data_IF_336646295661
#
_entry.id   IF_336646295661
#
_cell.length_a   1.000
_cell.length_b   1.000
_cell.length_c   1.000
_cell.angle_alpha   90.00
_cell.angle_beta   90.00
_cell.angle_gamma   90.00
#
_symmetry.space_group_name_H-M   'P 1'
#
loop_
_entity.id
_entity.type
_entity.pdbx_description
1 polymer ?
#
# COMPACT_ATOMS: atom_id res chain seq x y z
N UNK A 1 30.99 -1.79 -18.70
CA UNK A 1 29.80 -2.50 -19.22
C UNK A 1 29.26 -2.30 -20.63
N UNK A 2 29.10 -4.30 -21.38
CA UNK A 2 28.99 -4.29 -22.60
C UNK A 2 27.66 -3.68 -23.49
N UNK A 3 27.73 -3.03 -24.46
CA UNK A 3 26.60 -2.62 -24.81
C UNK A 3 25.02 -3.31 -25.07
N UNK A 4 25.43 -5.04 -25.05
CA UNK A 4 23.93 -5.97 -24.88
C UNK A 4 23.70 -6.12 -23.29
N UNK A 5 24.91 -5.86 -21.90
CA UNK A 5 24.10 -5.40 -20.47
C UNK A 5 23.77 -4.43 -20.69
N UNK A 6 23.47 -3.72 -21.21
CA UNK A 6 22.54 -1.93 -21.50
C UNK A 6 21.14 -2.60 -21.90
N UNK A 7 21.25 -2.84 -23.08
CA UNK A 7 20.08 -3.15 -23.86
C UNK A 7 19.13 -4.01 -23.09
N UNK A 8 19.50 -5.37 -22.58
CA UNK A 8 18.97 -6.35 -21.82
C UNK A 8 18.52 -5.64 -20.45
N UNK A 9 19.05 -4.81 -20.18
CA UNK A 9 18.85 -4.19 -18.75
C UNK A 9 17.66 -2.80 -18.99
N UNK A 10 17.63 -2.31 -20.16
CA UNK A 10 16.78 -1.50 -21.01
C UNK A 10 15.37 -2.11 -21.00
N UNK A 11 15.21 -3.33 -22.22
CA UNK A 11 14.74 -4.11 -22.10
C UNK A 11 13.65 -4.66 -21.05
N UNK A 12 13.89 -5.11 -20.03
CA UNK A 12 13.71 -5.40 -18.88
C UNK A 12 12.89 -4.39 -17.61
N UNK A 13 13.46 -3.08 -18.08
CA UNK A 13 12.42 -2.18 -16.95
C UNK A 13 11.20 -1.88 -18.37
N UNK A 14 11.69 -1.47 -19.48
CA UNK A 14 10.54 -1.79 -20.26
C UNK A 14 9.30 -2.52 -19.97
N UNK A 15 9.35 -3.95 -19.94
CA UNK A 15 8.82 -5.10 -19.78
C UNK A 15 8.01 -4.94 -18.93
N UNK A 16 8.72 -4.40 -17.45
CA UNK A 16 8.64 -3.96 -16.12
C UNK A 16 7.21 -2.73 -16.15
N UNK A 17 7.44 -2.03 -16.75
CA UNK A 17 6.58 -0.27 -16.88
C UNK A 17 5.42 -0.91 -17.55
N UNK A 18 5.54 -1.83 -18.77
CA UNK A 18 4.91 -2.22 -19.36
C UNK A 18 3.62 -3.16 -18.66
N UNK A 19 4.03 -4.20 -18.39
CA UNK A 19 2.94 -5.25 -16.96
C UNK A 19 2.70 -4.65 -16.07
N UNK A 20 3.23 -3.28 -15.32
CA UNK A 20 2.80 -2.36 -14.26
C UNK A 20 1.38 -1.85 -14.95
N UNK A 21 1.81 -1.19 -15.85
CA UNK A 21 1.34 -0.08 -16.63
C UNK A 21 -0.57 -1.03 -16.59
N UNK A 22 -0.27 -1.75 -17.69
CA UNK A 22 -1.21 -2.78 -18.77
C UNK A 22 -2.06 -3.25 -17.25
N UNK A 23 -1.48 -3.81 -15.99
CA UNK A 23 -2.14 -4.41 -15.04
C UNK A 23 -3.21 -3.59 -14.25
N UNK A 24 -2.69 -2.11 -14.05
CA UNK A 24 -3.02 -0.97 -13.20
C UNK A 24 -4.19 -0.02 -13.93
N UNK A 25 -4.29 -0.27 -15.37
CA UNK A 25 -5.31 -0.02 -16.38
C UNK A 25 -6.38 -0.55 -16.43
N UNK A 26 -6.46 -1.91 -16.27
CA UNK A 26 -7.61 -2.81 -16.52
C UNK A 26 -8.55 -2.95 -15.29
N UNK A 27 -8.53 -2.15 -14.23
CA UNK A 27 -9.72 -2.32 -13.42
C UNK A 27 -10.27 -1.01 -14.35
N UNK A 28 -9.79 0.20 -14.38
CA UNK A 28 -10.46 1.41 -15.56
C UNK A 28 -11.31 1.16 -16.76
N UNK A 29 -10.25 -0.09 -17.54
CA UNK A 29 -10.88 -0.01 -18.73
C UNK A 29 -12.53 -1.34 -18.64
N UNK A 30 -11.86 -1.96 -17.42
CA UNK A 30 -13.07 -2.74 -16.69
C UNK A 30 -14.51 -2.07 -16.56
N UNK A 31 -14.41 -1.02 -16.29
CA UNK A 31 -15.38 0.31 -16.15
C UNK A 31 -15.66 0.45 -16.99
N UNK A 32 -15.02 1.58 -17.60
CA UNK A 32 -14.87 2.31 -19.35
C UNK A 32 -16.08 1.14 -20.31
N UNK A 33 -15.27 -0.40 -20.40
CA UNK A 33 -15.41 -1.16 -21.41
C UNK A 33 -16.48 -2.36 -21.08
N UNK A 34 -16.12 -2.97 -19.90
CA UNK A 34 -16.71 -4.50 -19.33
C UNK A 34 -18.21 -3.90 -18.46
N UNK A 35 -18.24 -3.18 -18.48
CA UNK A 35 -19.11 -2.35 -17.75
C UNK A 35 -18.99 -2.58 -16.04
N UNK A 36 -17.98 -2.77 -15.40
CA UNK A 36 -17.51 -3.26 -13.99
C UNK A 36 -18.01 -2.10 -13.57
N UNK A 37 -18.99 -2.67 -11.80
CA UNK A 37 -19.46 -1.76 -10.97
C UNK A 37 -18.12 -1.20 -10.43
N UNK A 38 -17.67 0.45 -10.69
CA UNK A 38 -16.95 1.27 -10.06
C UNK A 38 -16.67 1.47 -8.14
N UNK A 39 -17.98 1.08 -7.68
CA UNK A 39 -17.98 0.68 -6.37
C UNK A 39 -17.62 -0.37 -5.86
N UNK A 40 -17.87 -2.06 -6.68
CA UNK A 40 -16.91 -2.74 -6.37
C UNK A 40 -15.45 -2.73 -6.24
N UNK A 41 -15.35 -1.77 -7.24
CA UNK A 41 -13.80 -1.55 -7.63
C UNK A 41 -12.96 -0.96 -5.93
N UNK A 42 -14.05 0.00 -5.67
CA UNK A 42 -13.03 1.08 -4.55
C UNK A 42 -13.39 -0.03 -3.24
N UNK A 43 -14.71 -0.63 -3.08
CA UNK A 43 -14.28 -1.47 -1.67
C UNK A 43 -13.47 -2.34 -2.10
N UNK A 44 -13.07 -3.21 -3.56
CA UNK A 44 -11.58 -3.93 -3.34
C UNK A 44 -10.53 -3.45 -2.87
N UNK A 45 -10.11 -2.50 -3.70
CA UNK A 45 -9.40 -1.70 -3.09
C UNK A 45 -9.21 -1.07 -1.38
N UNK A 46 -10.51 -0.69 -0.75
CA UNK A 46 -10.42 -0.39 0.22
C UNK A 46 -9.61 -1.94 1.04
N UNK A 47 -10.31 -3.24 0.73
CA UNK A 47 -9.78 -4.06 1.57
C UNK A 47 -8.63 -3.92 0.99
N UNK A 48 -7.76 -4.30 -0.15
CA UNK A 48 -6.74 -4.13 -0.33
C UNK A 48 -5.68 -3.61 1.03
N UNK A 49 -6.04 -2.56 1.10
CA UNK A 49 -5.44 -1.69 1.77
C UNK A 49 -5.51 -1.90 3.46
N UNK A 50 -6.63 -2.62 3.58
CA UNK A 50 -7.18 -3.66 5.44
C UNK A 50 -5.91 -4.86 5.21
N UNK A 51 -5.94 -5.78 4.21
CA UNK A 51 -5.32 -6.64 4.16
C UNK A 51 -3.68 -6.82 3.96
N UNK A 52 -3.40 -5.44 3.62
CA UNK A 52 -1.76 -5.33 3.67
C UNK A 52 -1.58 -4.75 4.59
N UNK A 53 -2.39 -3.93 5.79
CA UNK A 53 -2.03 -3.43 6.95
C UNK A 53 -2.13 -4.70 7.71
N UNK A 54 -3.00 -5.86 7.91
CA UNK A 54 -3.08 -6.62 8.67
C UNK A 54 -1.50 -7.90 8.12
N UNK A 55 -1.24 -8.03 7.16
CA UNK A 55 -0.32 -8.95 6.80
C UNK A 55 1.06 -8.51 6.81
N UNK A 56 1.02 -7.27 7.02
CA UNK A 56 2.38 -6.50 7.11
C UNK A 56 2.29 -6.22 9.11
N UNK A 57 1.24 -5.90 9.56
CA UNK A 57 1.73 -5.94 11.11
C UNK A 57 2.04 -7.30 11.96
N UNK A 58 1.24 -8.25 10.90
CA UNK A 58 1.58 -10.23 11.53
C UNK A 58 3.52 -9.79 11.14
N UNK A 59 3.61 -9.81 10.19
CA UNK A 59 4.88 -9.62 9.67
C UNK A 59 5.93 -8.90 10.58
N UNK A 60 5.55 -8.10 11.00
CA UNK A 60 6.16 -7.31 12.40
C UNK A 60 6.61 -8.15 13.01
N UNK A 61 5.45 -8.82 13.58
CA UNK A 61 5.85 -9.63 14.69
C UNK A 61 7.30 -10.88 14.54
N UNK A 62 7.80 -10.94 13.90
CA UNK A 62 8.80 -11.79 12.84
C UNK A 62 10.18 -10.85 12.74
N UNK A 63 9.70 -9.81 12.93
CA UNK A 63 11.02 -8.38 12.71
C UNK A 63 12.42 -8.41 14.16
N UNK A 64 13.36 -9.05 13.24
CA UNK A 64 14.32 -9.55 14.46
C UNK A 64 15.73 -7.87 14.84
N UNK A 65 15.44 -6.85 14.11
CA UNK A 65 16.05 -5.68 14.62
C UNK A 65 15.76 -4.82 15.87
N UNK A 66 16.66 -3.98 16.29
CA UNK A 66 15.88 -3.65 17.48
C UNK A 66 15.63 -2.13 16.95
N UNK A 67 14.39 -1.17 17.68
CA UNK A 67 13.67 -0.29 16.84
C UNK A 67 14.59 0.72 17.39
N UNK A 68 15.06 1.52 16.50
CA UNK A 68 15.25 2.72 16.59
C UNK A 68 14.84 4.26 15.92
N UNK A 69 14.25 5.03 16.89
CA UNK A 69 13.63 6.29 16.27
C UNK A 69 13.69 7.83 16.46
N UNK A 70 15.44 7.72 16.21
CA UNK A 70 16.02 9.14 16.45
C UNK A 70 16.53 9.66 14.41
N UNK A 71 16.18 10.48 14.86
CA UNK A 71 16.15 11.22 13.35
C UNK A 71 15.37 10.61 11.87
N UNK A 72 14.08 10.39 12.16
CA UNK A 72 13.38 9.49 11.16
C UNK A 72 12.34 10.83 10.57
N UNK A 73 12.44 10.70 9.24
CA UNK A 73 11.31 11.37 8.59
C UNK A 73 9.97 11.13 8.78
N UNK A 74 9.37 9.43 8.41
CA UNK A 74 8.52 9.42 8.64
C UNK A 74 7.78 8.47 10.17
N UNK A 75 6.83 8.96 11.48
CA UNK A 75 6.70 8.22 12.07
C UNK A 75 5.47 7.55 12.00
N UNK A 76 5.41 6.08 12.52
CA UNK A 76 4.38 5.66 12.35
C UNK A 76 2.97 5.82 13.43
N UNK A 77 2.01 5.78 13.23
CA UNK A 77 0.96 6.56 13.34
C UNK A 77 0.80 5.24 15.66
N UNK A 78 0.99 6.43 16.59
CA UNK A 78 1.18 5.95 17.70
C UNK A 78 2.22 5.94 18.49
N UNK A 79 3.83 6.48 17.26
CA UNK A 79 4.63 6.79 17.72
C UNK A 79 5.39 8.07 17.20
N UNK A 80 6.37 9.02 18.02
CA UNK A 80 6.71 9.99 17.64
C UNK A 80 8.15 10.44 18.18
N UNK A 81 8.12 11.74 17.29
CA UNK A 81 10.05 12.62 17.76
C UNK A 81 10.26 12.61 19.12
N UNK A 82 9.54 12.46 19.68
CA UNK A 82 9.86 12.71 21.34
C UNK A 82 9.79 11.41 22.43
N UNK A 83 9.64 10.41 21.63
CA UNK A 83 9.14 9.02 22.16
C UNK A 83 10.73 8.03 22.21
N UNK A 84 11.06 8.07 23.55
CA UNK A 84 12.25 7.55 24.33
C UNK A 84 11.97 6.02 23.66
N UNK A 85 12.57 5.29 22.91
CA UNK A 85 12.53 3.78 23.16
C UNK A 85 13.42 2.81 24.01
N UNK A 86 12.28 2.34 24.76
CA UNK A 86 13.31 1.68 26.11
C UNK A 86 14.25 0.57 25.81
N UNK A 87 15.49 0.98 25.97
CA UNK A 87 17.13 0.62 25.73
C UNK A 87 16.91 -1.25 26.23
N UNK A 88 16.29 -1.20 27.53
CA UNK A 88 16.17 -2.17 28.43
C UNK A 88 15.25 -2.93 27.08
N UNK A 89 14.24 -2.92 26.80
CA UNK A 89 13.72 -4.19 26.20
C UNK A 89 14.42 -4.66 24.65
N UNK A 90 15.24 -3.97 24.39
CA UNK A 90 15.87 -4.08 22.87
C UNK A 90 17.15 -4.37 23.34
N UNK A 91 18.15 -4.18 24.08
CA UNK A 91 19.63 -4.19 24.11
C UNK A 91 19.75 -5.82 24.38
N UNK A 92 18.93 -6.81 24.72
CA UNK A 92 18.92 -8.21 24.69
C UNK A 92 18.38 -9.23 23.44
N UNK A 93 19.12 -10.41 23.75
CA UNK A 93 18.65 -11.32 22.57
C UNK A 93 17.06 -11.39 22.72
N UNK A 94 16.13 -11.75 21.69
CA UNK A 94 14.91 -11.46 21.26
C UNK A 94 14.44 -12.88 22.02
N UNK A 95 13.27 -12.43 23.03
CA UNK A 95 12.81 -13.92 23.12
C UNK A 95 11.29 -14.48 22.44
N UNK A 96 11.64 -15.45 21.88
CA UNK A 96 10.46 -16.24 21.17
C UNK A 96 9.37 -16.56 21.68
N UNK A 97 8.23 -16.44 21.38
CA UNK A 97 7.17 -16.66 21.30
C UNK A 97 6.57 -18.24 21.06
N UNK A 98 6.75 -19.03 21.99
CA UNK A 98 6.31 -20.62 22.14
C UNK A 98 4.80 -20.86 22.06
N UNK A 99 3.77 -19.87 22.57
CA UNK A 99 2.39 -20.40 22.64
C UNK A 99 1.93 -21.09 21.46
N UNK A 100 1.96 -20.14 20.33
CA UNK A 100 1.91 -20.22 18.51
C UNK A 100 1.62 -21.64 18.17
N UNK A 101 3.09 -22.36 18.92
CA UNK A 101 3.53 -23.60 17.90
C UNK A 101 2.45 -24.29 18.10
N UNK A 102 1.78 -24.25 18.96
CA UNK A 102 0.43 -25.73 19.34
C UNK A 102 -0.46 -24.94 18.74
N UNK A 103 -0.39 -23.79 17.95
CA UNK A 103 -2.17 -23.74 16.82
C UNK A 103 -1.54 -23.76 15.50
N UNK A 104 -0.30 -24.07 15.10
CA UNK A 104 0.01 -23.85 13.70
C UNK A 104 0.33 -25.31 13.45
N UNK A 105 -0.34 -26.10 12.20
CA UNK A 105 0.71 -27.23 12.01
C UNK A 105 1.96 -27.27 11.60
N UNK A 106 2.74 -28.46 11.71
CA UNK A 106 3.55 -28.87 11.86
C UNK A 106 4.32 -28.40 10.41
N UNK A 107 4.00 -28.89 9.46
CA UNK A 107 4.50 -28.19 7.85
C UNK A 107 4.71 -26.32 7.79
N UNK A 108 4.09 -25.53 8.49
CA UNK A 108 4.24 -24.75 8.49
C UNK A 108 4.68 -23.75 9.55
N UNK A 109 5.08 -24.51 10.74
CA UNK A 109 5.94 -24.19 11.73
C UNK A 109 7.01 -24.16 11.45
N UNK A 110 7.62 -25.44 11.09
CA UNK A 110 9.05 -25.44 10.17
C UNK A 110 9.62 -24.51 9.15
N UNK A 111 8.46 -23.79 8.45
CA UNK A 111 9.02 -22.52 7.63
C UNK A 111 8.94 -21.17 7.72
N UNK A 112 8.40 -20.78 9.22
CA UNK A 112 7.94 -19.84 9.90
C UNK A 112 9.15 -19.32 10.90
N UNK A 113 9.55 -18.19 10.60
CA UNK A 113 10.35 -17.67 11.77
C UNK A 113 9.57 -17.51 13.46
N UNK A 114 10.22 -17.30 14.35
CA UNK A 114 10.02 -17.49 15.68
C UNK A 114 9.36 -15.80 15.54
N UNK A 115 8.37 -15.80 16.46
CA UNK A 115 7.79 -13.99 16.53
C UNK A 115 8.18 -13.97 17.71
N UNK A 116 8.44 -12.38 18.32
CA UNK A 116 8.95 -11.93 19.55
C UNK A 116 7.97 -11.20 19.79
N UNK A 117 7.87 -11.08 21.78
CA UNK A 117 7.16 -10.67 22.46
C UNK A 117 7.24 -9.30 22.19
N UNK A 118 8.77 -8.92 22.09
CA UNK A 118 8.83 -7.14 22.33
C UNK A 118 8.01 -6.27 21.05
N UNK A 119 7.47 -7.80 20.16
CA UNK A 119 7.19 -6.78 19.05
C UNK A 119 5.80 -6.70 18.89
N UNK A 120 5.07 -6.86 20.14
CA UNK A 120 3.17 -7.01 20.39
C UNK A 120 2.97 -5.57 20.42
N UNK A 121 3.84 -4.78 21.22
CA UNK A 121 3.27 -3.64 22.16
C UNK A 121 3.48 -2.54 20.75
N UNK A 122 4.45 -2.94 19.87
CA UNK A 122 5.08 -2.25 18.63
C UNK A 122 3.67 -1.80 17.16
N UNK A 123 2.93 -3.37 17.47
CA UNK A 123 2.25 -3.90 16.57
C UNK A 123 0.95 -3.14 17.15
N UNK A 124 0.45 -3.52 18.32
CA UNK A 124 -0.45 -3.03 18.77
C UNK A 124 -0.95 -1.15 19.13
N UNK A 125 -0.03 -0.58 19.19
CA UNK A 125 -0.06 0.98 19.37
C UNK A 125 -0.34 1.44 17.64
N UNK A 126 0.37 0.61 16.60
CA UNK A 126 0.24 1.01 15.73
C UNK A 126 -0.91 0.86 14.78
N UNK A 127 -1.64 -0.30 15.14
CA UNK A 127 -2.98 -0.69 15.06
C UNK A 127 -4.18 0.32 15.00
N UNK A 128 -3.91 1.56 15.39
CA UNK A 128 -4.50 2.91 15.79
C UNK A 128 -4.62 3.44 14.17
N UNK A 129 -4.21 3.24 13.26
CA UNK A 129 -4.25 2.87 12.05
C UNK A 129 -5.59 2.65 11.01
N UNK A 130 -6.23 1.92 12.27
CA UNK A 130 -6.86 1.36 11.87
C UNK A 130 -8.87 2.07 11.82
N UNK A 131 -8.63 2.98 13.21
CA UNK A 131 -9.27 3.77 13.19
C UNK A 131 -9.39 4.90 12.15
N UNK A 132 -8.59 5.45 11.14
CA UNK A 132 -8.31 6.06 10.20
C UNK A 132 -8.86 5.35 9.18
N UNK A 133 -8.88 3.87 8.66
CA UNK A 133 -9.69 2.90 7.87
C UNK A 133 -10.90 2.88 8.06
N UNK A 134 -11.65 2.75 9.77
CA UNK A 134 -12.70 2.99 9.63
C UNK A 134 -13.32 4.45 9.19
N UNK A 135 -12.90 5.51 9.34
CA UNK A 135 -12.96 6.90 9.33
C UNK A 135 -13.59 6.91 7.57
N UNK A 136 -12.17 6.48 6.90
CA UNK A 136 -12.36 6.16 5.08
C UNK A 136 -13.49 5.81 4.20
N UNK A 137 -13.62 4.30 5.76
CA UNK A 137 -15.18 3.70 5.62
C UNK A 137 -16.01 4.23 5.37
N UNK A 138 -16.44 4.80 6.45
CA UNK A 138 -17.67 5.66 6.71
C UNK A 138 -17.48 6.84 5.48
N UNK A 139 -16.89 7.41 5.04
CA UNK A 139 -16.94 8.32 3.81
C UNK A 139 -17.23 7.12 2.62
N UNK A 140 -16.46 6.50 2.48
CA UNK A 140 -17.05 5.14 1.63
C UNK A 140 -18.54 5.32 1.58
N UNK A 141 -19.06 4.82 2.81
CA UNK A 141 -20.57 4.47 3.10
C UNK A 141 -21.23 5.77 2.80
N UNK A 142 -21.08 6.86 2.71
CA UNK A 142 -21.81 8.50 2.62
C UNK A 142 -21.53 8.20 0.83
N UNK A 143 -20.66 7.95 0.43
CA UNK A 143 -20.11 8.10 -1.30
C UNK A 143 -20.96 7.11 -1.87
N UNK A 144 -20.93 5.88 -1.60
CA UNK A 144 -21.02 4.38 -2.04
C UNK A 144 -23.13 4.11 -1.93
N UNK A 145 -23.90 4.74 -2.55
CA UNK A 145 -25.25 4.55 -2.23
C UNK A 145 -25.78 3.66 -1.15
N UNK A 146 -25.19 1.90 -1.82
CA UNK A 146 -24.54 0.95 -0.77
C UNK A 146 -23.42 -0.06 -0.62
N UNK A 147 -22.31 0.16 -0.07
CA UNK A 147 -21.06 -0.55 -0.19
C UNK A 147 -21.27 -2.12 0.59
N UNK A 148 -22.29 -2.09 1.50
CA UNK A 148 -22.47 -3.37 2.10
C UNK A 148 -23.05 -3.93 0.99
N UNK A 149 -24.28 -3.66 -0.18
CA UNK A 149 -24.51 -4.69 -1.08
C UNK A 149 -23.15 -4.91 -1.99
N UNK A 150 -22.27 -4.33 -2.07
CA UNK A 150 -21.46 -4.61 -3.06
C UNK A 150 -20.33 -5.66 -2.23
N UNK A 151 -20.03 -5.39 -0.64
CA UNK A 151 -19.37 -6.43 -0.13
C UNK A 151 -19.79 -8.14 -0.13
N UNK A 152 -21.33 -7.98 -0.50
CA UNK A 152 -22.20 -9.52 -1.09
C UNK A 152 -21.88 -9.75 -2.30
N UNK A 153 -21.69 -8.45 -3.05
CA UNK A 153 -21.15 -9.36 -4.63
C UNK A 153 -20.02 -10.47 -4.54
N UNK A 154 -20.84 -11.34 -5.84
CA UNK A 154 -19.55 -12.40 -6.20
C UNK A 154 -18.09 -12.28 -6.26
N UNK A 155 -18.44 -10.99 -6.90
CA UNK A 155 -17.15 -10.27 -7.82
C UNK A 155 -16.35 -9.49 -6.46
N UNK A 156 -16.52 -9.36 -5.33
CA UNK A 156 -15.98 -8.70 -4.60
C UNK A 156 -15.68 -9.59 -3.64
N UNK A 157 -16.49 -10.55 -2.81
CA UNK A 157 -15.89 -11.89 -3.04
C UNK A 157 -14.23 -12.46 -3.35
N UNK A 158 -14.67 -13.01 -4.60
CA UNK A 158 -14.16 -13.91 -5.13
C UNK A 158 -12.59 -12.52 -5.40
N UNK A 159 -12.53 -11.19 -5.65
CA UNK A 159 -11.65 -10.30 -5.65
C UNK A 159 -11.04 -9.99 -4.67
N UNK A 160 -11.50 -10.34 -3.27
CA UNK A 160 -11.27 -10.46 -2.09
C UNK A 160 -10.05 -11.47 -1.77
N UNK A 161 -10.34 -12.80 -2.09
CA UNK A 161 -9.93 -13.99 -1.82
C UNK A 161 -8.47 -13.88 -2.79
N UNK A 162 -8.48 -13.17 -4.27
CA UNK A 162 -7.40 -13.01 -4.64
C UNK A 162 -6.54 -11.93 -3.86
N UNK A 163 -7.05 -10.95 -3.64
CA UNK A 163 -6.53 -9.56 -2.83
C UNK A 163 -5.70 -10.76 -2.16
N UNK A 164 -6.26 -11.22 -0.75
CA UNK A 164 -5.55 -12.15 -0.09
C UNK A 164 -4.55 -12.84 -0.16
N UNK A 165 -4.86 -13.61 -1.08
CA UNK A 165 -3.89 -14.78 -2.03
C UNK A 165 -2.73 -14.03 -2.40
N UNK A 166 -2.72 -12.74 -3.15
CA UNK A 166 -1.80 -11.75 -3.94
C UNK A 166 -0.94 -11.12 -2.64
N UNK A 167 -1.75 -10.81 -1.53
CA UNK A 167 -0.87 -10.38 -0.34
C UNK A 167 -0.46 -11.04 0.23
N UNK A 168 -0.53 -12.18 0.37
CA UNK A 168 -0.05 -13.18 1.20
C UNK A 168 1.47 -13.88 0.53
N UNK A 169 1.25 -13.64 -1.14
CA UNK A 169 2.01 -14.41 -2.13
C UNK A 169 3.40 -12.90 -2.21
N UNK A 170 3.24 -11.76 -2.27
CA UNK A 170 3.90 -10.67 -2.30
C UNK A 170 4.58 -10.83 -0.51
N UNK A 171 4.01 -10.65 -0.04
CA UNK A 171 4.99 -10.98 1.98
C UNK A 171 5.56 -11.81 1.52
N UNK A 172 5.24 -12.90 1.03
CA UNK A 172 6.27 -14.05 1.07
C UNK A 172 7.38 -14.02 -0.07
N UNK A 173 7.28 -13.51 -0.94
CA UNK A 173 8.51 -13.41 -1.44
C UNK A 173 9.21 -12.08 -1.50
N UNK A 174 8.78 -10.89 -0.45
CA UNK A 174 9.22 -10.03 -0.95
C UNK A 174 10.08 -9.64 0.60
N UNK A 175 9.31 -10.62 2.34
CA UNK A 175 9.73 -10.34 3.47
C UNK A 175 9.99 -11.76 3.77
N UNK A 176 9.65 -12.71 3.67
CA UNK A 176 9.71 -14.02 4.16
C UNK A 176 11.23 -14.87 3.51
N UNK A 177 10.83 -14.92 1.99
CA UNK A 177 12.14 -15.79 1.58
C UNK A 177 13.59 -14.86 1.06
N UNK A 178 13.29 -13.99 1.12
CA UNK A 178 15.00 -13.28 1.27
C UNK A 178 15.36 -13.06 2.61
N UNK A 179 14.32 -13.37 3.42
CA UNK A 179 15.03 -12.98 5.08
C UNK A 179 14.99 -11.75 5.88
N UNK A 180 14.50 -10.55 4.31
CA UNK A 180 14.13 -9.38 5.33
C UNK A 180 13.72 -9.12 6.99
N UNK A 181 13.21 -10.21 7.15
CA UNK A 181 12.91 -10.24 8.38
C UNK A 181 13.95 -10.24 10.19
N UNK A 182 15.13 -10.42 9.45
CA UNK A 182 16.42 -10.24 10.06
C UNK A 182 17.25 -9.17 10.12
N UNK A 183 16.76 -8.10 9.05
CA UNK A 183 17.77 -7.20 8.88
C UNK A 183 16.24 -5.66 9.17
N UNK A 184 15.15 -6.25 9.39
CA UNK A 184 14.08 -5.31 9.56
C UNK A 184 13.81 -5.18 10.99
N UNK A 185 13.28 -3.96 11.60
CA UNK A 185 13.00 -3.64 13.18
C UNK A 185 11.17 -3.98 12.85
N UNK A 186 10.02 -4.39 13.81
CA UNK A 186 9.20 -4.59 13.72
C UNK A 186 8.26 -2.94 13.11
N UNK A 187 9.30 -2.31 13.24
CA UNK A 187 8.40 -0.73 13.07
C UNK A 187 8.85 -0.13 11.98
N UNK A 188 9.99 -0.76 11.15
CA UNK A 188 10.13 -0.13 9.76
C UNK A 188 9.07 -1.38 8.32
N UNK A 189 8.90 -2.64 9.54
CA UNK A 189 7.84 -3.68 8.38
C UNK A 189 6.45 -2.97 8.86
N UNK A 190 6.55 -2.45 9.73
CA UNK A 190 4.57 -1.44 9.77
C UNK A 190 4.66 -0.18 9.15
N UNK A 191 6.29 0.37 9.25
CA UNK A 191 6.18 1.59 8.33
C UNK A 191 6.12 1.61 6.95
N UNK A 192 6.65 0.48 6.23
CA UNK A 192 6.92 -0.06 4.80
C UNK A 192 4.98 0.30 4.53
N UNK A 193 3.91 -0.66 5.24
CA UNK A 193 2.48 -0.50 4.95
C UNK A 193 1.87 1.11 5.44
N UNK A 194 2.14 1.44 6.52
CA UNK A 194 1.86 2.69 6.99
C UNK A 194 1.96 3.65 5.67
N UNK A 195 3.27 3.68 4.91
CA UNK A 195 3.59 4.57 3.87
C UNK A 195 2.64 4.84 2.97
N UNK A 196 2.18 3.86 2.09
CA UNK A 196 1.77 2.77 1.54
C UNK A 196 -0.22 4.13 1.94
N UNK A 197 -0.57 3.55 2.85
CA UNK A 197 -1.51 4.03 3.82
C UNK A 197 -1.92 5.54 3.45
N UNK A 198 -0.90 6.26 4.01
CA UNK A 198 -0.40 7.24 4.35
C UNK A 198 -0.57 8.07 2.68
N UNK A 199 -0.16 7.65 1.51
CA UNK A 199 -0.21 8.21 0.41
C UNK A 199 -1.09 7.98 -0.36
N UNK A 200 -2.03 6.69 -0.29
CA UNK A 200 -3.88 6.76 -0.28
C UNK A 200 -4.53 7.80 0.22
N UNK A 201 -4.18 8.04 1.07
CA UNK A 201 -5.27 8.79 2.40
C UNK A 201 -4.87 10.14 1.56
N UNK A 202 -3.75 10.80 1.33
CA UNK A 202 -3.52 11.95 0.41
C UNK A 202 -3.94 11.93 -0.84
N UNK A 203 -4.09 10.25 -1.58
CA UNK A 203 -4.57 10.77 -3.44
C UNK A 203 -6.06 10.67 -2.91
N UNK A 204 -6.74 10.32 -1.55
CA UNK A 204 -7.84 10.31 -1.65
C UNK A 204 -8.76 11.78 -0.88
N UNK A 205 -7.91 12.58 -0.19
CA UNK A 205 -8.28 13.77 0.40
C UNK A 205 -8.05 14.73 -0.73
N UNK A 206 -6.79 14.70 -1.34
CA UNK A 206 -6.55 16.22 -2.24
C UNK A 206 -6.56 15.12 -3.85
N UNK A 207 -6.21 14.61 -4.26
CA UNK A 207 -6.08 14.36 -5.45
C UNK A 207 -7.01 13.84 -6.00
N UNK A 208 -8.32 12.85 -5.37
CA UNK A 208 -9.38 12.74 -6.04
C UNK A 208 -10.20 14.34 -6.30
N UNK A 209 -10.33 14.90 -4.82
CA UNK A 209 -11.08 16.21 -5.13
C UNK A 209 -10.60 17.07 -6.19
N UNK A 210 -9.52 17.31 -6.35
CA UNK A 210 -8.91 17.80 -7.23
C UNK A 210 -9.22 17.89 -9.03
N UNK A 211 -9.12 16.74 -8.84
CA UNK A 211 -9.38 15.57 -10.23
C UNK A 211 -10.61 16.17 -10.54
N UNK A 212 -11.46 15.63 -9.84
CA UNK A 212 -13.32 15.78 -9.61
C UNK A 212 -13.80 17.55 -9.81
N UNK A 213 -13.26 18.40 -9.32
CA UNK A 213 -13.11 20.10 -9.49
C UNK A 213 -12.50 20.37 -10.98
N UNK A 214 -11.46 19.70 -11.61
CA UNK A 214 -10.60 20.23 -12.63
C UNK A 214 -11.49 19.23 -13.58
N UNK A 215 -12.26 18.26 -13.66
CA UNK A 215 -13.15 17.60 -14.72
C UNK A 215 -14.44 18.61 -14.95
N UNK A 216 -14.64 19.16 -13.97
CA UNK A 216 -16.00 20.04 -13.87
C UNK A 216 -15.80 20.96 -14.19
N UNK A 217 -14.77 21.59 -14.12
CA UNK A 217 -14.05 23.81 -14.85
C UNK A 217 -13.87 23.23 -15.93
N UNK A 218 -13.46 21.98 -16.51
CA UNK A 218 -12.96 21.44 -18.15
C UNK A 218 -14.83 21.68 -18.49
N UNK A 219 -15.23 20.79 -18.28
CA UNK A 219 -16.49 20.76 -18.77
C UNK A 219 -17.11 22.08 -19.03
N UNK A 220 -17.05 23.05 -17.78
CA UNK A 220 -17.80 24.07 -17.70
C UNK A 220 -17.46 24.80 -18.95
N UNK A 221 -15.84 25.34 -19.29
CA UNK A 221 -15.26 25.82 -19.68
C UNK A 221 -15.89 25.29 -21.69
N UNK A 222 -15.74 23.85 -21.87
CA UNK A 222 -15.45 23.70 -23.27
C UNK A 222 -17.28 23.78 -23.55
N UNK A 223 -18.03 24.04 -22.79
CA UNK A 223 -19.82 24.46 -23.18
C UNK A 223 -19.62 25.97 -23.32
N UNK A 224 -18.98 26.63 -22.33
CA UNK A 224 -18.52 27.96 -22.68
C UNK A 224 -18.13 28.46 -23.97
N UNK A 225 -17.32 27.65 -24.47
CA UNK A 225 -16.08 27.58 -26.00
C UNK A 225 -17.45 27.32 -27.16
N UNK A 226 -17.87 26.18 -26.77
CA UNK A 226 -18.31 25.42 -27.87
C UNK A 226 -20.18 25.45 -28.03
N UNK A 227 -20.37 26.89 -27.34
CA UNK A 227 -22.00 27.46 -27.50
C UNK A 227 -22.85 26.14 -27.61
N UNK A 228 -23.15 25.23 -26.58
CA UNK A 228 -23.79 24.05 -25.95
C UNK A 228 -23.37 22.92 -26.50
N UNK A 229 -22.23 22.38 -26.73
CA UNK A 229 -22.06 21.41 -27.24
C UNK A 229 -22.31 20.47 -25.63
N UNK A 230 -23.63 20.67 -25.67
CA UNK A 230 -24.16 19.64 -24.50
C UNK A 230 -23.50 18.39 -24.07
N UNK A 231 -22.76 18.52 -23.00
CA UNK A 231 -22.25 17.41 -22.18
C UNK A 231 -23.64 17.14 -21.43
N UNK A 232 -24.17 16.63 -21.18
CA UNK A 232 -25.36 16.44 -20.46
C UNK A 232 -25.16 16.51 -19.04
N UNK A 233 -25.92 17.26 -18.67
CA UNK A 233 -25.94 17.59 -17.39
C UNK A 233 -26.56 16.93 -16.32
N UNK A 234 -26.56 15.62 -16.95
CA UNK A 234 -25.90 14.78 -15.91
C UNK A 234 -25.12 14.24 -15.33
N UNK A 235 -24.79 13.97 -14.16
CA UNK A 235 -23.62 13.72 -13.68
C UNK A 235 -23.23 12.10 -14.37
N UNK A 236 -22.82 11.81 -15.14
CA UNK A 236 -23.15 10.83 -15.82
C UNK A 236 -21.98 11.14 -17.31
N UNK A 237 -20.76 11.53 -17.15
CA UNK A 237 -19.49 11.89 -18.28
C UNK A 237 -19.92 11.04 -19.49
N UNK A 238 -20.03 11.12 -20.78
CA UNK A 238 -19.89 10.55 -22.17
C UNK A 238 -20.78 8.71 -22.22
N UNK A 239 -20.91 8.25 -20.88
CA UNK A 239 -21.20 6.77 -20.54
C UNK A 239 -22.04 6.80 -19.27
N UNK A 240 -22.92 7.90 -18.90
CA UNK A 240 -23.34 7.41 -18.10
C UNK A 240 -22.57 7.17 -16.66
N UNK A 241 -21.57 6.99 -16.72
CA UNK A 241 -20.96 7.08 -15.24
C UNK A 241 -20.46 7.87 -14.22
N UNK A 242 -20.83 7.84 -13.25
CA UNK A 242 -20.96 8.59 -11.92
C UNK A 242 -19.32 9.32 -11.54
N UNK A 243 -19.38 10.27 -11.64
CA UNK A 243 -17.83 10.91 -11.95
C UNK A 243 -17.21 11.00 -10.30
N UNK A 244 -18.21 10.35 -9.39
CA UNK A 244 -18.17 10.59 -8.03
C UNK A 244 -17.60 9.45 -7.71
N UNK A 245 -17.73 8.06 -8.49
CA UNK A 245 -17.40 7.04 -8.52
C UNK A 245 -15.61 6.66 -8.99
N UNK A 246 -15.92 7.20 -10.33
CA UNK A 246 -15.04 6.87 -11.44
C UNK A 246 -13.68 7.26 -11.17
N UNK A 247 -13.45 8.75 -10.63
CA UNK A 247 -12.75 9.69 -10.64
C UNK A 247 -11.83 8.91 -9.73
N UNK A 248 -12.37 8.31 -8.42
CA UNK A 248 -11.19 7.81 -7.34
C UNK A 248 -10.70 6.76 -8.04
N UNK A 249 -11.33 5.53 -8.27
CA UNK A 249 -10.97 4.29 -9.17
C UNK A 249 -10.00 4.79 -10.04
N UNK A 250 -9.73 5.88 -11.98
CA UNK A 250 -8.87 6.17 -12.20
C UNK A 250 -7.74 6.62 -11.27
N UNK A 251 -7.74 7.40 -10.02
CA UNK A 251 -6.59 8.25 -9.55
C UNK A 251 -6.13 7.17 -8.83
N UNK A 252 -7.20 6.57 -7.77
CA UNK A 252 -6.22 4.78 -6.93
C UNK A 252 -5.74 3.94 -8.11
N UNK A 253 -6.45 3.82 -9.06
CA UNK A 253 -5.51 3.02 -10.31
C UNK A 253 -4.06 3.48 -10.51
N UNK A 254 -3.93 4.57 -10.61
CA UNK A 254 -2.65 5.40 -11.03
C UNK A 254 -2.17 5.12 -10.26
N UNK A 255 -2.50 5.37 -8.85
CA UNK A 255 -1.40 5.71 -7.46
C UNK A 255 -1.11 4.32 -7.47
N UNK A 256 -1.76 3.25 -7.40
CA UNK A 256 -1.57 1.67 -7.29
C UNK A 256 -0.18 1.27 -8.40
N UNK A 257 -0.69 1.80 -9.30
CA UNK A 257 0.67 1.89 -10.79
C UNK A 257 1.93 2.17 -10.13
N UNK A 258 1.65 3.16 -9.27
CA UNK A 258 3.23 4.16 -8.82
C UNK A 258 3.57 3.50 -7.76
N UNK A 259 2.82 2.74 -7.08
CA UNK A 259 2.97 1.83 -5.93
C UNK A 259 4.18 0.78 -6.58
N UNK A 260 3.39 0.37 -7.55
CA UNK A 260 3.20 -1.21 -8.06
C UNK A 260 5.28 -1.36 -8.71
N UNK A 261 5.00 -0.04 -9.53
CA UNK A 261 6.12 0.29 -9.75
C UNK A 261 7.37 1.07 -9.23
N UNK A 262 7.41 1.47 -8.07
CA UNK A 262 8.10 2.18 -6.72
C UNK A 262 8.89 0.48 -6.09
N UNK A 263 8.06 -0.18 -6.26
CA UNK A 263 8.65 -1.00 -4.96
C UNK A 263 9.27 -2.24 -6.15
N UNK A 264 9.30 -2.04 -7.85
CA UNK A 264 10.07 -3.08 -8.24
C UNK A 264 11.11 -2.34 -8.87
N UNK A 265 11.10 -1.08 -8.84
CA UNK A 265 12.02 0.41 -9.88
C UNK A 265 13.60 -0.16 -9.08
N UNK A 266 12.87 0.46 -7.57
CA UNK A 266 14.01 0.53 -6.16
C UNK A 266 14.36 -1.12 -5.54
N UNK A 267 13.51 -1.86 -5.67
CA UNK A 267 13.72 -3.55 -4.48
C UNK A 267 13.95 -2.62 -3.42
N UNK A 268 14.87 -3.84 -2.27
CA UNK A 268 15.15 -3.29 -1.34
C UNK A 268 16.49 -2.45 -1.28
N UNK A 269 16.74 -1.22 -2.19
CA UNK A 269 17.81 -0.41 -1.74
C UNK A 269 17.51 0.43 -1.50
N UNK A 270 17.88 1.35 -0.17
CA UNK A 270 18.09 1.99 0.51
C UNK A 270 18.35 3.40 0.35
N UNK A 271 18.64 3.43 -1.19
CA UNK A 271 19.70 5.00 -1.36
C UNK A 271 18.90 5.91 -2.36
N UNK A 272 17.07 5.48 -2.70
CA UNK A 272 16.71 5.77 -3.41
C UNK A 272 15.97 6.99 -3.00
N UNK A 273 16.31 8.36 -3.46
CA UNK A 273 15.65 10.00 -3.29
C UNK A 273 14.24 9.87 -3.91
N UNK A 274 13.27 10.36 -3.12
CA UNK A 274 11.99 11.13 -3.93
C UNK A 274 11.09 9.81 -3.77
N UNK A 275 9.92 10.10 -4.61
CA UNK A 275 8.85 9.22 -5.13
C UNK A 275 8.93 7.41 -4.99
N UNK A 276 10.04 7.24 -5.26
CA UNK A 276 10.72 5.87 -5.60
C UNK A 276 11.12 5.14 -4.29
N UNK A 277 12.02 6.04 -3.48
CA UNK A 277 12.14 5.30 -2.03
C UNK A 277 10.79 5.69 -0.78
N UNK A 278 9.87 6.38 -1.19
CA UNK A 278 8.79 6.71 -0.35
C UNK A 278 8.31 5.31 0.00
N UNK A 279 8.37 4.10 -1.02
CA UNK A 279 7.48 3.38 0.12
C UNK A 279 8.63 2.51 0.57
N UNK A 280 9.60 2.76 0.25
CA UNK A 280 10.55 1.49 1.48
C UNK A 280 10.91 2.34 2.69
N UNK A 281 10.77 1.48 3.69
CA UNK A 281 11.23 1.81 5.57
C UNK A 281 12.35 2.74 5.24
N UNK A 282 12.67 3.65 6.22
CA UNK A 282 14.44 4.18 6.44
C UNK A 282 14.59 3.03 7.44
N UNK A 283 16.21 2.84 6.78
CA UNK A 283 17.02 1.90 7.51
C UNK A 283 18.12 2.41 8.31
N UNK A 284 17.66 2.84 9.48
CA UNK A 284 18.72 3.49 10.39
C UNK A 284 20.38 2.93 10.52
N UNK A 285 20.34 1.31 10.52
CA UNK A 285 21.35 0.30 10.41
C UNK A 285 22.02 0.44 9.47
N UNK A 286 22.00 0.95 7.98
CA UNK A 286 22.91 1.25 6.97
C UNK A 286 23.82 2.44 7.32
N UNK A 287 23.31 3.67 8.37
CA UNK A 287 24.41 4.65 8.19
C UNK A 287 25.24 4.39 9.18
N UNK A 288 25.35 3.16 10.00
CA UNK A 288 26.20 3.12 11.06
C UNK A 288 27.12 2.50 9.93
N UNK A 289 27.19 1.79 9.45
CA UNK A 289 28.09 1.06 8.58
C UNK A 289 28.94 1.92 7.84
N UNK A 290 28.42 3.16 7.31
CA UNK A 290 28.90 4.52 6.59
C UNK A 290 29.85 5.05 7.28
N UNK A 291 29.17 5.23 8.96
CA UNK A 291 30.27 6.37 9.55
C UNK A 291 31.41 5.42 10.56
N UNK A 292 31.30 3.74 10.38
CA UNK A 292 32.47 3.38 11.20
C UNK A 292 33.53 3.29 9.99
N UNK A 293 33.05 3.55 8.91
CA UNK A 293 34.56 3.69 7.73
C UNK A 293 34.75 5.28 7.48
N UNK A 294 34.54 6.34 8.45
CA UNK A 294 35.31 7.51 8.09
C UNK A 294 35.67 7.95 9.70
#
# INVERSE_FOLDING_TARGET
MSSAALQRRADQQWLTLTLVLVSNSLPVAGVVVLGWRAAELLVLYWIEVVVMVAAYSVAALFAKQPVVLKDREFYIVGYGRREEVDEDTWSGEPEPINWFKSVLPEAVESRLPPMYRRNLPVVGRSLAVVLFLAILWGYLTNTLSNPVTALRSPTVILGSLIVCTSQLAELRREYFAPRTYEDWSAYMTVEAAQRVVAFYIMLAIVVVPVTIIGLLVFGFILDLVFGGLVIPAAAGGAAGVDLSVFAPVVVFSAGKAVVDWSRRAVGIRTDADGLAGWFTPENPHVREWEQERH
#
